data_IF_495432615951
#
_entry.id   IF_495432615951
#
_cell.length_a   1.000
_cell.length_b   1.000
_cell.length_c   1.000
_cell.angle_alpha   90.00
_cell.angle_beta   90.00
_cell.angle_gamma   90.00
#
_symmetry.space_group_name_H-M   'P 1'
#
loop_
_entity.id
_entity.type
_entity.pdbx_description
1 polymer ?
#
# COMPACT_ATOMS: atom_id res chain seq x y z
N UNK A 1 10.26 -17.05 -13.26
CA UNK A 1 11.49 -16.58 -12.26
C UNK A 1 10.78 -15.89 -10.64
N UNK A 2 11.02 -16.20 -9.64
CA UNK A 2 10.85 -15.49 -8.38
C UNK A 2 11.52 -14.40 -8.01
N UNK A 3 11.24 -12.91 -8.08
CA UNK A 3 12.15 -11.62 -7.34
C UNK A 3 10.80 -11.46 -6.21
N UNK A 4 11.89 -11.00 -5.36
CA UNK A 4 11.49 -10.61 -4.25
C UNK A 4 11.69 -8.78 -4.01
N UNK A 5 11.25 -7.57 -3.74
CA UNK A 5 11.75 -6.49 -3.90
C UNK A 5 11.46 -6.46 -2.09
N UNK A 6 12.20 -5.80 -1.42
CA UNK A 6 11.79 -5.13 -0.09
C UNK A 6 11.97 -3.11 0.00
N UNK A 7 10.77 -3.27 -0.06
CA UNK A 7 10.64 -1.86 -0.42
C UNK A 7 10.08 -1.06 0.95
N UNK A 8 10.44 -0.99 1.99
CA UNK A 8 10.25 -0.78 3.39
C UNK A 8 9.80 -1.82 4.31
N UNK A 9 10.46 -1.29 5.57
CA UNK A 9 10.21 -1.71 7.01
C UNK A 9 11.42 -2.67 7.26
N UNK A 10 12.46 -2.91 6.78
CA UNK A 10 13.69 -3.62 6.58
C UNK A 10 14.65 -3.69 7.36
N UNK A 11 14.90 -2.18 7.73
CA UNK A 11 15.66 -1.58 8.71
C UNK A 11 15.20 -0.26 9.57
N UNK A 12 13.95 -0.99 9.61
CA UNK A 12 13.05 0.54 10.70
C UNK A 12 11.99 0.09 11.31
N UNK A 13 10.98 0.57 12.19
CA UNK A 13 9.54 0.29 12.31
C UNK A 13 8.41 0.89 11.63
N UNK A 14 7.74 -0.01 10.61
CA UNK A 14 6.67 0.63 9.93
C UNK A 14 7.02 0.55 8.36
N UNK A 15 6.24 1.19 7.59
CA UNK A 15 6.25 1.45 6.32
C UNK A 15 6.55 0.38 5.25
N UNK A 16 6.18 -0.55 6.03
CA UNK A 16 5.84 -2.29 5.42
C UNK A 16 5.21 -2.41 4.12
N UNK A 17 6.11 -2.90 2.97
CA UNK A 17 5.93 -3.23 2.15
C UNK A 17 7.39 -3.66 1.26
N UNK A 18 6.35 -5.31 0.78
CA UNK A 18 7.34 -5.94 0.24
C UNK A 18 6.57 -6.42 -1.46
N UNK A 19 7.41 -5.99 -2.28
CA UNK A 19 6.67 -6.90 -3.83
C UNK A 19 7.85 -8.47 -4.07
N UNK A 20 6.62 -9.23 -4.59
CA UNK A 20 6.93 -10.47 -4.55
C UNK A 20 6.06 -10.35 -6.13
N UNK A 21 6.94 -10.83 -7.02
CA UNK A 21 6.87 -10.98 -8.89
C UNK A 21 7.48 -12.38 -9.06
N UNK A 22 6.60 -12.87 -10.07
CA UNK A 22 6.51 -14.30 -10.13
C UNK A 22 6.77 -14.41 -12.20
N UNK A 23 7.51 -14.32 -12.46
CA UNK A 23 7.56 -13.97 -14.04
C UNK A 23 7.23 -12.17 -14.38
N UNK A 24 5.73 -12.43 -15.25
CA UNK A 24 5.57 -10.92 -15.31
C UNK A 24 4.31 -9.97 -14.51
N UNK A 25 4.01 -11.08 -13.38
CA UNK A 25 3.44 -10.54 -12.58
C UNK A 25 3.51 -10.58 -10.90
N UNK A 26 3.18 -9.35 -10.66
CA UNK A 26 3.58 -8.79 -9.21
C UNK A 26 2.56 -8.95 -8.11
N UNK A 27 2.37 -9.19 -6.48
CA UNK A 27 1.55 -8.42 -5.60
C UNK A 27 2.62 -7.95 -4.87
N UNK A 28 1.52 -7.10 -4.43
CA UNK A 28 2.39 -6.00 -3.00
C UNK A 28 1.68 -6.45 -1.68
N UNK A 29 2.63 -7.06 -0.68
CA UNK A 29 1.61 -6.78 0.34
C UNK A 29 2.09 -6.10 1.08
N UNK A 30 1.28 -5.61 2.06
CA UNK A 30 1.11 -4.33 2.43
C UNK A 30 2.09 -3.04 2.24
N UNK A 31 1.24 -1.99 2.26
CA UNK A 31 1.34 -0.58 1.91
C UNK A 31 1.59 0.21 3.03
N UNK A 32 2.45 0.19 4.20
CA UNK A 32 2.11 1.20 5.29
C UNK A 32 3.11 2.53 5.67
N UNK A 33 2.74 2.84 6.50
CA UNK A 33 3.43 4.36 7.27
C UNK A 33 4.25 4.24 8.05
N UNK A 34 5.24 4.86 8.10
CA UNK A 34 6.60 5.32 9.13
C UNK A 34 5.66 6.28 10.00
N UNK A 35 4.95 5.87 11.19
CA UNK A 35 4.11 6.75 12.02
C UNK A 35 4.35 7.76 12.57
N UNK A 36 5.91 7.98 12.85
CA UNK A 36 6.37 9.24 13.69
C UNK A 36 6.50 9.98 12.46
N UNK A 37 7.38 9.44 11.25
CA UNK A 37 7.07 10.57 10.26
C UNK A 37 6.71 11.22 9.38
N UNK A 38 5.23 10.43 9.33
CA UNK A 38 3.85 10.14 8.57
C UNK A 38 3.69 11.79 10.21
N UNK A 39 2.94 11.49 11.44
CA UNK A 39 3.04 12.28 11.98
C UNK A 39 3.59 13.56 11.98
N UNK A 40 5.09 13.58 12.03
CA UNK A 40 5.72 15.12 11.79
C UNK A 40 5.18 15.98 10.33
N UNK A 41 4.97 15.01 9.79
CA UNK A 41 4.86 15.84 8.65
C UNK A 41 3.49 16.28 8.02
N UNK A 42 2.82 15.48 8.72
CA UNK A 42 0.78 16.05 9.12
C UNK A 42 0.40 17.18 10.13
N UNK A 43 1.25 16.89 10.53
CA UNK A 43 1.43 18.11 12.32
C UNK A 43 1.51 19.79 11.36
N UNK A 44 1.97 19.47 9.94
CA UNK A 44 2.42 21.25 9.68
C UNK A 44 0.88 21.57 9.06
N UNK A 45 0.43 23.12 9.74
CA UNK A 45 -0.83 23.38 9.64
C UNK A 45 -0.89 24.39 8.35
N UNK A 46 0.40 24.56 7.73
CA UNK A 46 0.28 25.36 6.38
C UNK A 46 0.40 23.84 5.21
N UNK A 47 -0.21 22.59 5.37
CA UNK A 47 -0.24 21.81 4.72
C UNK A 47 -2.17 21.62 3.97
N UNK A 48 -1.87 22.21 2.50
CA UNK A 48 -3.15 22.39 2.44
C UNK A 48 -3.43 20.66 1.48
N UNK A 49 -2.38 19.81 0.90
CA UNK A 49 -2.69 18.57 0.62
C UNK A 49 -1.89 17.65 0.85
N UNK A 50 -1.71 16.46 1.01
CA UNK A 50 -0.68 15.57 1.18
C UNK A 50 -0.33 14.97 -0.26
N UNK A 51 1.13 15.08 -0.68
CA UNK A 51 1.18 14.93 -1.62
C UNK A 51 2.76 13.59 -1.66
N UNK A 52 1.96 12.61 -2.71
CA UNK A 52 3.01 11.07 -2.18
C UNK A 52 4.45 11.93 -2.12
N UNK A 53 5.13 12.38 -3.36
CA UNK A 53 6.51 12.85 -3.17
C UNK A 53 7.01 13.47 -2.20
N UNK A 54 6.60 14.07 -1.61
CA UNK A 54 6.52 14.97 -0.49
C UNK A 54 6.59 13.37 0.86
N UNK A 55 5.51 13.17 0.96
CA UNK A 55 5.46 11.69 2.12
C UNK A 55 6.81 10.90 2.14
N UNK A 56 6.95 10.40 0.68
CA UNK A 56 8.43 9.73 0.64
C UNK A 56 9.42 10.29 0.61
N UNK A 57 9.74 11.84 0.55
CA UNK A 57 11.39 12.35 0.92
C UNK A 57 10.77 13.16 2.49
N UNK A 58 9.72 12.69 3.08
CA UNK A 58 9.61 12.29 4.83
C UNK A 58 10.38 10.89 4.96
N UNK A 59 10.38 10.47 4.08
CA UNK A 59 10.11 9.14 5.20
C UNK A 59 9.09 8.63 5.56
N UNK A 60 7.95 8.85 5.41
CA UNK A 60 6.89 8.30 5.83
C UNK A 60 5.97 7.28 5.33
N UNK A 61 6.50 7.23 4.15
CA UNK A 61 5.47 6.13 3.79
C UNK A 61 6.94 5.26 2.14
N UNK A 62 6.56 3.91 2.03
CA UNK A 62 7.63 3.09 0.95
C UNK A 62 7.93 4.20 0.00
N UNK A 63 9.52 3.99 -0.16
CA UNK A 63 10.21 4.18 -2.01
C UNK A 63 9.50 3.81 -3.09
N UNK A 64 8.39 4.16 -3.28
CA UNK A 64 7.64 3.10 -4.88
C UNK A 64 8.47 3.72 -6.03
N UNK A 65 8.97 4.65 -5.92
CA UNK A 65 9.95 4.64 -7.31
C UNK A 65 10.82 4.27 -7.43
N UNK A 66 11.48 3.42 -6.56
CA UNK A 66 12.50 2.00 -6.29
C UNK A 66 11.53 1.24 -7.64
N UNK A 67 10.32 0.84 -7.64
CA UNK A 67 9.94 -0.16 -8.06
C UNK A 67 8.94 0.42 -9.51
N UNK A 68 9.40 1.83 -9.77
CA UNK A 68 8.25 2.33 -10.51
C UNK A 68 7.97 1.74 -12.04
N UNK A 69 9.23 0.86 -12.51
CA UNK A 69 9.67 -0.04 -13.40
C UNK A 69 8.43 -1.39 -13.49
N UNK A 70 7.91 -1.56 -12.17
CA UNK A 70 7.27 -2.57 -11.70
C UNK A 70 5.57 -2.36 -11.65
N UNK A 71 5.10 -0.89 -12.29
CA UNK A 71 3.79 -0.58 -11.73
C UNK A 71 3.08 -1.21 -12.48
N UNK A 72 2.98 -1.62 -14.01
CA UNK A 72 2.24 -2.08 -14.63
C UNK A 72 2.44 -4.00 -14.45
N UNK A 73 3.03 -4.39 -13.77
CA UNK A 73 3.30 -5.77 -13.26
C UNK A 73 2.01 -6.21 -12.06
N UNK A 74 2.05 -5.30 -10.99
CA UNK A 74 1.63 -5.39 -9.34
C UNK A 74 -0.18 -5.81 -10.56
N UNK A 75 -0.51 -6.44 -9.77
CA UNK A 75 -2.12 -6.86 -9.71
C UNK A 75 -2.67 -6.46 -8.50
N UNK A 76 -2.30 -6.81 -7.55
CA UNK A 76 -3.17 -6.64 -6.43
C UNK A 76 -2.04 -5.82 -5.25
N UNK A 77 -2.77 -5.18 -4.34
CA UNK A 77 -1.86 -4.78 -3.37
C UNK A 77 -2.83 -5.47 -1.98
N UNK A 78 -2.18 -6.34 -1.24
CA UNK A 78 -2.35 -7.28 -0.39
C UNK A 78 -2.25 -6.60 1.29
N UNK A 79 -2.89 -5.78 1.94
CA UNK A 79 -2.72 -5.49 3.24
C UNK A 79 -2.68 -6.59 3.96
N UNK A 80 -2.06 -6.98 4.62
CA UNK A 80 -1.46 -8.12 6.02
C UNK A 80 -2.96 -8.28 6.80
N UNK A 81 -2.92 -6.85 7.25
CA UNK A 81 -4.21 -6.91 8.81
C UNK A 81 -3.91 -5.30 8.60
N UNK A 82 -4.64 -4.65 9.74
CA UNK A 82 -5.61 -3.60 9.89
C UNK A 82 -4.61 -2.06 10.31
N UNK A 83 -3.03 -2.27 10.69
CA UNK A 83 -2.32 -1.50 11.10
C UNK A 83 -1.98 -0.57 10.23
N UNK A 84 -1.59 0.25 10.59
CA UNK A 84 -1.72 1.81 10.03
C UNK A 84 0.26 2.01 9.18
N UNK A 85 1.17 0.90 10.29
CA UNK A 85 2.42 0.48 9.58
C UNK A 85 2.54 -0.65 8.75
N UNK A 86 0.86 -0.86 8.50
CA UNK A 86 0.99 -1.94 6.55
C UNK A 86 -0.04 -1.61 6.08
N UNK A 87 -1.19 -0.64 6.12
CA UNK A 87 -2.30 -0.29 5.24
C UNK A 87 -1.99 1.23 5.16
N UNK A 88 -1.33 2.14 6.25
CA UNK A 88 -1.76 3.29 6.13
C UNK A 88 -1.13 4.32 5.18
N UNK A 89 -0.44 3.95 4.03
CA UNK A 89 -0.05 4.47 2.74
C UNK A 89 -0.88 4.26 1.40
N UNK A 90 -1.92 2.87 1.69
CA UNK A 90 -2.62 2.84 0.63
C UNK A 90 -3.20 4.10 0.07
N UNK A 91 -4.17 4.56 1.08
CA UNK A 91 -4.43 6.43 0.70
C UNK A 91 -4.01 7.19 -0.48
N UNK A 92 -2.57 7.43 0.04
CA UNK A 92 -2.07 8.21 -0.93
C UNK A 92 -1.28 7.72 -2.09
N UNK A 93 -0.81 6.32 -2.15
CA UNK A 93 0.12 6.01 -2.94
C UNK A 93 -0.20 4.77 -3.80
N UNK A 94 -1.70 4.34 -3.61
CA UNK A 94 -2.59 3.12 -4.38
C UNK A 94 -2.85 3.22 -5.91
N UNK A 95 -3.07 4.28 -5.81
CA UNK A 95 -3.69 5.40 -7.07
C UNK A 95 -2.51 4.90 -8.11
N UNK A 96 -0.80 5.13 -8.14
CA UNK A 96 0.19 4.79 -9.03
C UNK A 96 -0.08 3.01 -9.56
N UNK A 97 -0.84 2.39 -8.87
CA UNK A 97 -0.78 0.94 -9.44
C UNK A 97 -2.26 0.69 -10.21
N UNK A 98 -2.04 0.13 -11.27
CA UNK A 98 -3.47 -0.58 -11.67
C UNK A 98 -3.45 -2.05 -10.91
N UNK A 99 -3.79 -1.75 -9.49
CA UNK A 99 -3.93 -3.09 -8.95
C UNK A 99 -5.50 -3.44 -8.60
N UNK A 100 -5.72 -4.11 -7.98
CA UNK A 100 -7.22 -4.53 -6.34
C UNK A 100 -5.98 -4.38 -5.39
N UNK A 101 -7.46 -3.85 -3.91
CA UNK A 101 -6.70 -3.85 -3.03
C UNK A 101 -7.69 -5.10 -2.79
N UNK A 102 -6.82 -5.89 -2.09
CA UNK A 102 -7.32 -7.31 -2.05
C UNK A 102 -6.93 -7.62 -0.10
N UNK A 103 -8.19 -8.01 0.73
CA UNK A 103 -7.99 -8.18 1.88
C UNK A 103 -9.22 -8.64 2.77
N UNK A 104 -8.88 -8.99 4.19
CA UNK A 104 -9.88 -9.72 5.16
C UNK A 104 -10.94 -8.44 5.32
N UNK A 105 -12.38 -8.79 5.56
CA UNK A 105 -13.18 -7.95 6.01
C UNK A 105 -13.38 -6.77 6.77
N UNK A 106 -12.64 -7.20 8.18
CA UNK A 106 -11.62 -6.25 8.88
C UNK A 106 -11.04 -4.98 8.12
N UNK A 107 -9.74 -5.60 7.88
CA UNK A 107 -8.97 -4.46 6.99
C UNK A 107 -9.58 -4.18 6.12
N UNK A 108 -10.51 -4.44 5.09
CA UNK A 108 -10.95 -3.32 4.05
C UNK A 108 -12.02 -2.64 4.65
N UNK A 109 -12.68 -3.15 5.68
CA UNK A 109 -13.23 -2.02 6.70
C UNK A 109 -12.66 -0.85 6.76
N UNK A 110 -11.96 -1.13 7.84
CA UNK A 110 -10.70 -0.24 8.22
C UNK A 110 -10.07 0.94 7.25
N UNK A 111 -9.83 0.37 5.91
CA UNK A 111 -9.55 1.18 5.07
C UNK A 111 -10.62 2.23 4.30
N UNK A 112 -11.97 1.48 4.47
CA UNK A 112 -12.97 2.30 3.53
C UNK A 112 -13.20 3.42 4.64
N UNK A 113 -13.14 3.16 5.99
CA UNK A 113 -13.43 4.04 6.98
C UNK A 113 -12.12 4.93 7.17
N UNK A 114 -11.00 4.97 6.85
CA UNK A 114 -9.95 5.85 6.44
C UNK A 114 -9.78 6.83 5.50
N UNK A 115 -10.33 6.44 4.16
CA UNK A 115 -10.71 6.99 2.87
C UNK A 115 -12.07 7.85 2.95
N UNK A 116 -12.85 7.36 3.76
CA UNK A 116 -13.97 7.65 3.95
C UNK A 116 -14.16 9.63 5.14
N UNK A 117 -13.41 9.56 6.14
CA UNK A 117 -12.95 10.03 6.97
C UNK A 117 -12.23 11.27 6.06
N UNK A 118 -10.96 10.97 5.74
CA UNK A 118 -10.06 11.77 4.97
C UNK A 118 -10.39 12.09 3.59
N UNK A 119 -11.75 12.25 3.44
CA UNK A 119 -12.43 12.37 1.99
C UNK A 119 -11.37 11.70 1.05
N UNK A 120 -11.00 10.40 0.96
CA UNK A 120 -9.84 10.28 -0.64
C UNK A 120 -10.40 9.12 -1.29
N UNK A 121 -10.35 9.64 -2.94
CA UNK A 121 -11.16 8.70 -3.70
C UNK A 121 -9.90 7.80 -4.06
N UNK A 122 -9.98 6.49 -4.25
CA UNK A 122 -9.39 5.50 -5.04
C UNK A 122 -9.79 5.38 -6.19
N UNK A 123 -8.96 4.51 -7.40
CA UNK A 123 -9.28 4.17 -8.57
C UNK A 123 -8.95 2.97 -8.45
N UNK A 124 -8.49 2.49 -7.07
CA UNK A 124 -8.49 0.57 -7.09
C UNK A 124 -9.84 0.62 -6.46
N UNK A 125 -10.10 -0.67 -7.02
CA UNK A 125 -11.62 -1.89 -6.66
C UNK A 125 -10.95 -2.41 -4.84
N UNK A 126 -11.55 -2.04 -4.18
CA UNK A 126 -11.37 -3.12 -3.02
C UNK A 126 -12.47 -4.39 -3.06
N UNK A 127 -11.40 -5.71 -2.96
CA UNK A 127 -12.00 -6.80 -2.94
C UNK A 127 -12.54 -6.93 -1.13
N UNK A 128 -12.91 -7.95 -1.05
CA UNK A 128 -12.97 -8.44 0.68
C UNK A 128 -12.80 -9.97 0.53
N UNK A 129 -11.88 -10.91 0.98
CA UNK A 129 -11.86 -12.22 0.87
C UNK A 129 -12.43 -12.63 2.47
N UNK A 130 -13.29 -14.08 2.47
CA UNK A 130 -13.32 -14.43 3.13
C UNK A 130 -12.17 -15.42 3.98
N UNK A 131 -12.33 -15.53 5.28
CA UNK A 131 -11.16 -16.42 6.22
C UNK A 131 -11.35 -17.44 4.91
N UNK A 132 -9.90 -18.09 5.00
CA UNK A 132 -10.01 -19.72 4.59
C UNK A 132 -10.37 -20.13 3.25
N UNK A 133 -10.38 -18.51 2.80
CA UNK A 133 -10.68 -18.82 0.80
C UNK A 133 -9.38 -18.65 0.44
N UNK A 134 -9.35 -19.34 -1.00
CA UNK A 134 -8.26 -18.61 -1.95
C UNK A 134 -8.90 -17.61 -3.21
N UNK A 135 -8.14 -16.88 -3.64
CA UNK A 135 -8.45 -16.17 -4.82
C UNK A 135 -7.21 -16.23 -5.99
N UNK A 136 -7.91 -16.28 -7.19
CA UNK A 136 -6.87 -16.44 -8.33
C UNK A 136 -6.55 -14.63 -8.68
N UNK A 137 -5.36 -14.39 -8.61
CA UNK A 137 -5.24 -12.95 -9.02
C UNK A 137 -5.49 -13.02 -10.53
N UNK A 138 -4.27 -13.80 -10.82
CA UNK A 138 -4.00 -13.86 -12.19
C UNK A 138 -3.48 -14.92 -12.69
N UNK A 139 -3.08 -15.09 -13.52
CA UNK A 139 -2.07 -16.43 -14.36
C UNK A 139 -1.50 -16.97 -13.00
N UNK A 140 -0.58 -16.63 -13.14
CA UNK A 140 0.88 -16.64 -12.31
C UNK A 140 0.60 -16.90 -10.46
N UNK A 141 -0.34 -16.05 -10.39
CA UNK A 141 -0.81 -15.47 -8.98
C UNK A 141 -2.14 -16.00 -8.72
#
# INVERSE_FOLDING_TARGET
MLEIYAVGGYNEVGKNCTVIKVDDEAVMLDMGVHIENYIKYTQDEELIAVKPSELVKAGAVPDIYFIEKLKDNIKAIIPTHAHLDHLGAIPYLSNKFKADIIGTAYTTEVLRAILKNDKIKLNNKIKTLSANSSFKISNNI
#
